data_IF_863033416034
#
_entry.id   IF_863033416034
#
_cell.length_a   1.000
_cell.length_b   1.000
_cell.length_c   1.000
_cell.angle_alpha   90.00
_cell.angle_beta   90.00
_cell.angle_gamma   90.00
#
_symmetry.space_group_name_H-M   'P 1'
#
loop_
_entity.id
_entity.type
_entity.pdbx_description
1 polymer ?
#
# COMPACT_ATOMS: atom_id res chain seq x y z
N UNK A 1 -0.11 -22.92 -11.42
CA UNK A 1 -1.09 -21.78 -10.99
C UNK A 1 0.11 -21.24 -10.93
N UNK A 2 1.50 -20.80 -10.43
CA UNK A 2 2.72 -20.22 -10.47
C UNK A 2 3.01 -19.70 -12.29
N UNK A 3 3.19 -20.77 -13.42
CA UNK A 3 3.40 -20.50 -14.29
C UNK A 3 2.67 -19.89 -15.09
N UNK A 4 1.19 -19.48 -14.65
CA UNK A 4 0.22 -18.50 -15.42
C UNK A 4 0.08 -17.26 -15.33
N UNK A 5 0.55 -16.93 -13.61
CA UNK A 5 0.81 -15.56 -13.78
C UNK A 5 2.22 -15.14 -14.01
N UNK A 6 3.12 -16.05 -14.04
CA UNK A 6 4.23 -14.88 -14.58
C UNK A 6 3.89 -15.13 -15.89
N UNK A 7 3.45 -15.83 -16.82
CA UNK A 7 3.24 -15.74 -18.44
C UNK A 7 2.75 -14.38 -18.23
N UNK A 8 1.43 -14.07 -17.68
CA UNK A 8 0.21 -13.03 -17.76
C UNK A 8 1.46 -11.19 -17.57
N UNK A 9 2.56 -12.04 -16.82
CA UNK A 9 3.29 -10.65 -16.58
C UNK A 9 4.46 -10.94 -17.38
N UNK A 10 4.82 -11.47 -18.27
CA UNK A 10 5.58 -11.52 -19.75
C UNK A 10 5.74 -11.09 -20.46
N UNK A 11 3.67 -11.49 -20.69
CA UNK A 11 2.77 -10.82 -21.96
C UNK A 11 2.67 -9.32 -21.91
N UNK A 12 2.35 -8.88 -20.81
CA UNK A 12 2.54 -7.49 -20.34
C UNK A 12 3.78 -6.77 -20.51
N UNK A 13 4.88 -6.98 -20.54
CA UNK A 13 6.35 -6.84 -20.47
C UNK A 13 6.02 -6.23 -21.96
N UNK A 14 5.88 -7.47 -23.03
CA UNK A 14 5.34 -7.00 -24.69
C UNK A 14 4.48 -5.81 -24.58
N UNK A 15 3.46 -6.23 -24.06
CA UNK A 15 2.62 -5.01 -24.17
C UNK A 15 2.93 -3.33 -24.13
N UNK A 16 3.48 -3.11 -22.73
CA UNK A 16 4.42 -1.77 -22.17
C UNK A 16 5.54 -1.70 -23.64
N UNK A 17 6.50 -2.52 -24.42
CA UNK A 17 7.25 -1.89 -25.44
C UNK A 17 6.48 -1.06 -26.60
N UNK A 18 5.10 -1.90 -27.21
CA UNK A 18 4.19 -1.76 -27.98
C UNK A 18 3.68 -0.79 -27.96
N UNK A 19 3.19 -0.21 -26.84
CA UNK A 19 2.28 1.53 -26.39
C UNK A 19 2.71 2.34 -26.44
N UNK A 20 4.23 2.71 -27.09
CA UNK A 20 4.61 3.80 -27.60
C UNK A 20 4.79 3.96 -29.02
N UNK A 21 4.07 3.19 -30.04
CA UNK A 21 3.50 3.37 -31.39
C UNK A 21 2.32 3.47 -32.10
N UNK A 22 1.28 3.67 -32.59
CA UNK A 22 0.12 2.89 -33.03
C UNK A 22 -1.17 2.98 -32.54
N UNK A 23 -1.94 4.06 -32.84
CA UNK A 23 -3.39 4.19 -33.34
C UNK A 23 -4.26 2.84 -33.90
N UNK A 24 -5.59 2.18 -33.35
CA UNK A 24 -6.53 1.64 -34.28
C UNK A 24 -6.09 0.06 -34.59
N UNK A 25 -7.01 -0.66 -33.95
CA UNK A 25 -7.72 -1.53 -34.96
C UNK A 25 -9.02 -2.62 -33.17
N UNK A 26 -10.07 -2.19 -33.76
CA UNK A 26 -10.58 -3.09 -33.11
C UNK A 26 -10.84 -4.35 -33.82
N UNK A 27 -10.75 -5.92 -32.93
CA UNK A 27 -11.24 -6.59 -33.18
C UNK A 27 -11.60 -7.50 -31.90
N UNK A 28 -12.86 -7.82 -32.08
CA UNK A 28 -13.70 -8.51 -31.07
C UNK A 28 -13.44 -10.29 -31.05
N UNK A 29 -12.85 -10.63 -29.92
CA UNK A 29 -12.92 -12.07 -29.91
C UNK A 29 -13.82 -12.50 -28.81
N UNK A 30 -14.26 -13.65 -29.02
CA UNK A 30 -15.36 -13.79 -28.47
C UNK A 30 -14.54 -15.18 -27.70
N UNK A 31 -14.49 -15.90 -26.92
CA UNK A 31 -13.88 -16.55 -26.13
C UNK A 31 -14.85 -17.57 -25.52
N UNK A 32 -14.69 -18.98 -25.43
CA UNK A 32 -15.68 -19.99 -25.16
C UNK A 32 -15.33 -19.75 -23.55
N UNK A 33 -16.64 -19.93 -22.81
CA UNK A 33 -16.93 -19.94 -21.63
C UNK A 33 -16.59 -21.36 -21.30
N UNK A 34 -15.33 -21.57 -20.62
CA UNK A 34 -15.18 -23.19 -19.78
C UNK A 34 -15.48 -23.12 -18.42
N UNK A 35 -16.48 -23.17 -17.71
CA UNK A 35 -17.04 -23.68 -16.44
C UNK A 35 -15.76 -24.67 -15.60
N UNK A 36 -14.81 -24.48 -15.27
CA UNK A 36 -14.04 -25.21 -14.37
C UNK A 36 -14.63 -24.61 -12.92
N UNK A 37 -15.32 -25.04 -12.70
CA UNK A 37 -16.23 -25.12 -11.14
C UNK A 37 -14.05 -25.88 -10.04
N UNK A 38 -13.89 -24.40 -9.70
CA UNK A 38 -12.91 -24.15 -8.64
C UNK A 38 -13.52 -24.30 -7.43
N UNK A 39 -12.97 -25.64 -6.71
CA UNK A 39 -13.82 -25.78 -5.12
C UNK A 39 -13.02 -24.49 -4.39
N UNK A 40 -13.98 -23.94 -4.18
CA UNK A 40 -13.81 -22.40 -3.00
C UNK A 40 -13.51 -23.19 -1.86
N UNK A 41 -12.15 -23.33 -1.49
CA UNK A 41 -11.43 -23.39 -0.51
C UNK A 41 -11.64 -21.79 0.17
N UNK A 42 -12.64 -21.85 0.99
CA UNK A 42 -13.49 -20.70 1.10
C UNK A 42 -12.37 -19.99 2.20
N UNK A 43 -12.34 -18.76 1.26
CA UNK A 43 -11.88 -17.50 2.41
C UNK A 43 -13.16 -17.33 2.77
N UNK A 44 -13.54 -16.85 4.50
CA UNK A 44 -14.83 -16.29 4.64
C UNK A 44 -15.15 -15.19 4.21
N UNK A 45 -16.12 -14.64 3.51
CA UNK A 45 -16.09 -13.13 3.04
C UNK A 45 -16.00 -12.42 4.18
N UNK A 46 -14.46 -11.30 3.31
CA UNK A 46 -14.20 -10.20 3.93
C UNK A 46 -15.57 -9.58 4.65
N UNK A 47 -15.78 -8.95 5.49
CA UNK A 47 -16.71 -8.66 6.51
C UNK A 47 -16.92 -6.93 5.35
N UNK A 48 -18.13 -6.53 4.95
CA UNK A 48 -18.41 -5.59 4.59
C UNK A 48 -18.23 -4.76 5.98
N UNK A 49 -17.98 -3.39 5.46
CA UNK A 49 -17.89 -2.34 6.19
C UNK A 49 -19.11 -1.68 5.91
N UNK A 50 -19.92 -1.12 6.66
CA UNK A 50 -21.25 -0.10 6.37
C UNK A 50 -20.62 1.21 6.36
N UNK A 51 -21.12 2.02 5.45
CA UNK A 51 -20.65 3.75 5.24
C UNK A 51 -21.59 4.30 5.99
N UNK A 52 -21.28 5.38 6.28
CA UNK A 52 -21.23 6.64 7.18
C UNK A 52 -22.94 7.04 5.91
N UNK A 53 -23.93 7.80 6.69
CA UNK A 53 -24.91 7.97 5.86
C UNK A 53 -24.23 9.45 5.34
N UNK A 54 -23.45 10.24 4.96
CA UNK A 54 -23.22 11.18 4.17
C UNK A 54 -22.65 10.82 3.10
N UNK A 55 -23.25 10.95 1.98
CA UNK A 55 -22.36 10.67 0.60
C UNK A 55 -21.82 11.71 0.58
N UNK A 56 -19.86 11.48 0.01
CA UNK A 56 -19.12 11.72 -0.22
C UNK A 56 -19.25 11.71 -1.91
N UNK A 57 -18.06 12.14 -2.42
CA UNK A 57 -17.76 12.37 -3.96
C UNK A 57 -17.25 10.56 -3.98
N UNK A 58 -16.77 9.86 -2.88
CA UNK A 58 -15.88 8.85 -2.95
C UNK A 58 -17.46 7.59 -2.02
N UNK A 59 -18.28 8.24 -2.25
CA UNK A 59 -19.48 6.93 -1.89
C UNK A 59 -19.71 5.64 -2.71
N UNK A 60 -19.15 4.04 -2.50
CA UNK A 60 -19.58 3.24 -2.88
C UNK A 60 -18.58 2.79 -3.95
N UNK A 61 -17.30 3.90 -3.90
CA UNK A 61 -16.14 3.43 -4.61
C UNK A 61 -15.03 2.41 -3.85
N UNK A 62 -14.72 1.53 -4.41
CA UNK A 62 -13.70 0.31 -3.80
C UNK A 62 -12.41 0.95 -3.21
N UNK A 63 -11.73 0.85 -1.67
CA UNK A 63 -10.66 1.15 -1.74
C UNK A 63 -9.50 -0.14 -1.35
N UNK A 64 -8.37 0.06 -2.07
CA UNK A 64 -7.65 -1.16 -1.78
C UNK A 64 -6.62 -0.46 -1.05
N UNK A 65 -5.87 -1.65 -0.33
CA UNK A 65 -4.41 -0.59 0.78
C UNK A 65 -3.18 -1.78 0.52
N UNK A 66 -2.51 -0.92 0.52
CA UNK A 66 -1.20 -1.53 0.60
C UNK A 66 -0.18 -0.99 1.53
N UNK A 67 -0.09 -2.18 2.23
CA UNK A 67 0.43 -1.70 3.58
C UNK A 67 1.26 -2.36 4.47
N UNK A 68 1.70 -2.65 5.70
CA UNK A 68 2.59 -3.24 6.43
C UNK A 68 1.47 -3.79 7.83
N UNK A 69 1.99 -3.56 9.40
CA UNK A 69 2.09 -3.71 10.22
C UNK A 69 0.78 -3.07 10.46
N UNK A 70 0.88 -1.45 10.85
CA UNK A 70 0.15 -0.40 10.83
C UNK A 70 -1.06 -0.31 10.18
N UNK A 71 -1.31 -1.35 8.94
CA UNK A 71 -2.34 -1.32 8.31
C UNK A 71 -3.00 -2.69 8.23
N UNK A 72 -2.63 -3.66 9.00
CA UNK A 72 -3.33 -4.93 9.20
C UNK A 72 -4.64 -5.28 10.52
N UNK A 73 -5.26 -6.38 9.97
CA UNK A 73 -6.37 -6.74 11.17
C UNK A 73 -7.05 -7.92 10.59
N UNK A 74 -6.90 -8.82 11.76
CA UNK A 74 -7.16 -10.45 11.74
C UNK A 74 -8.78 -10.21 10.98
N UNK A 75 -8.86 -11.24 10.25
CA UNK A 75 -10.15 -11.84 9.58
C UNK A 75 -10.11 -9.99 7.89
N UNK A 76 -9.11 -9.00 7.46
CA UNK A 76 -9.39 -8.10 7.07
C UNK A 76 -8.46 -8.45 6.12
N UNK A 77 -7.02 -9.28 6.28
CA UNK A 77 -5.83 -9.54 5.24
C UNK A 77 -6.21 -11.23 4.76
N UNK A 78 -5.27 -11.12 3.68
CA UNK A 78 -5.34 -12.54 2.94
C UNK A 78 -4.68 -13.46 4.24
N UNK A 79 -5.29 -14.78 3.95
CA UNK A 79 -4.63 -15.88 5.25
C UNK A 79 -3.43 -15.99 5.81
N UNK A 80 -2.82 -15.70 4.61
CA UNK A 80 -0.99 -15.94 4.23
C UNK A 80 -0.26 -14.87 4.72
N UNK A 81 -0.90 -13.77 4.92
CA UNK A 81 -0.14 -12.43 5.17
C UNK A 81 0.03 -12.53 6.87
N UNK A 82 1.14 -12.01 7.51
CA UNK A 82 1.30 -11.23 8.96
C UNK A 82 0.14 -10.45 9.52
N UNK A 83 -0.10 -10.59 10.30
CA UNK A 83 -0.89 -10.10 11.21
C UNK A 83 -0.60 -9.17 12.56
N UNK A 84 -0.96 -7.73 12.69
CA UNK A 84 -0.84 -7.21 13.79
C UNK A 84 -1.23 -7.31 14.74
N UNK A 85 -2.99 -6.12 14.36
CA UNK A 85 -3.51 -5.97 14.74
C UNK A 85 -4.69 -6.89 14.97
N UNK A 86 -5.57 -7.21 16.58
CA UNK A 86 -5.52 -6.51 17.54
C UNK A 86 -4.58 -6.76 18.29
N UNK A 87 -3.56 -7.85 18.03
CA UNK A 87 -2.70 -8.04 19.50
C UNK A 87 -3.00 -7.16 20.96
N UNK A 88 -1.73 -6.79 21.04
CA UNK A 88 -1.42 -5.66 22.42
C UNK A 88 -1.50 -4.59 21.69
N UNK A 89 -2.05 -3.79 21.34
CA UNK A 89 -1.94 -2.77 20.24
C UNK A 89 -2.72 -1.56 21.06
N UNK A 90 -3.70 -2.05 21.58
CA UNK A 90 -4.98 -0.80 21.93
C UNK A 90 -5.79 -0.72 21.06
N UNK A 91 -5.90 -1.74 19.83
CA UNK A 91 -7.24 -1.52 18.83
C UNK A 91 -7.84 -2.73 19.32
N UNK A 92 -8.79 -3.21 19.96
CA UNK A 92 -9.34 -4.70 20.09
C UNK A 92 -10.42 -4.84 19.01
N UNK A 93 -10.94 -3.93 17.99
CA UNK A 93 -12.04 -4.18 17.29
C UNK A 93 -11.58 -3.32 15.89
N UNK A 94 -11.81 -3.39 14.93
CA UNK A 94 -11.49 -3.25 13.47
C UNK A 94 -11.68 -1.69 12.97
N UNK A 95 -12.99 -1.22 13.37
CA UNK A 95 -13.39 -0.19 13.77
C UNK A 95 -12.37 0.93 14.35
N UNK A 96 -11.73 0.57 15.04
CA UNK A 96 -10.66 1.75 15.83
C UNK A 96 -9.40 1.86 14.50
N UNK A 97 -9.49 0.41 13.40
CA UNK A 97 -7.93 0.94 12.55
C UNK A 97 -8.34 2.25 11.81
N UNK A 98 -6.65 2.76 11.74
CA UNK A 98 -7.14 3.91 10.61
C UNK A 98 -7.80 4.03 9.65
N UNK A 99 -7.67 3.05 8.62
CA UNK A 99 -8.76 2.54 7.55
C UNK A 99 -9.85 2.05 7.52
N UNK A 100 -10.34 1.58 8.57
CA UNK A 100 -11.88 1.31 8.73
C UNK A 100 -12.54 2.78 9.08
N UNK A 101 -11.96 3.52 9.56
CA UNK A 101 -12.56 4.75 9.71
C UNK A 101 -12.39 6.00 8.55
N UNK A 102 -11.47 5.51 7.91
CA UNK A 102 -11.57 6.33 6.08
C UNK A 102 -12.97 5.92 5.74
N UNK A 103 -13.01 4.46 5.77
CA UNK A 103 -13.80 4.06 4.63
C UNK A 103 -15.59 4.18 5.10
N UNK A 104 -15.64 4.09 6.68
CA UNK A 104 -16.49 4.94 7.29
C UNK A 104 -16.83 6.54 6.99
N UNK A 105 -15.69 7.68 7.19
CA UNK A 105 -15.80 9.09 7.07
C UNK A 105 -16.34 9.04 5.17
N UNK A 106 -15.82 8.32 4.27
CA UNK A 106 -15.59 8.58 2.98
C UNK A 106 -17.10 8.06 2.42
N UNK A 107 -17.52 6.86 3.12
CA UNK A 107 -18.86 5.95 2.35
C UNK A 107 -17.95 4.90 1.27
N UNK A 108 -16.72 4.80 1.24
CA UNK A 108 -16.05 3.90 0.08
C UNK A 108 -16.28 2.47 0.80
N UNK A 109 -16.42 1.42 0.20
CA UNK A 109 -16.53 -0.12 0.53
C UNK A 109 -14.78 -0.35 0.36
N UNK A 110 -14.40 -1.38 1.16
CA UNK A 110 -13.02 -2.20 1.48
C UNK A 110 -13.25 -3.57 0.12
N UNK A 111 -12.37 -2.70 -0.89
CA UNK A 111 -11.81 -3.79 -2.11
C UNK A 111 -10.80 -4.89 -1.29
N UNK A 112 -9.94 -4.54 -1.17
CA UNK A 112 -9.12 -5.72 -0.33
C UNK A 112 -7.94 -4.68 0.46
N UNK A 113 -7.47 -5.24 1.30
CA UNK A 113 -5.87 -5.03 2.46
C UNK A 113 -5.14 -5.81 2.36
N UNK A 114 -4.59 -5.23 1.22
CA UNK A 114 -3.25 -6.22 1.37
C UNK A 114 -1.95 -5.99 2.02
N UNK A 115 -2.46 -5.67 3.14
CA UNK A 115 -1.27 -5.39 4.08
C UNK A 115 -0.65 -6.24 4.80
N UNK A 116 0.48 -6.44 4.84
CA UNK A 116 1.37 -7.72 5.64
C UNK A 116 2.12 -7.23 6.73
N UNK A 117 2.08 -7.63 8.21
CA UNK A 117 2.92 -7.24 9.08
C UNK A 117 4.50 -7.36 8.86
N UNK A 118 5.66 -6.56 9.14
CA UNK A 118 6.55 -7.04 9.00
C UNK A 118 7.63 -6.53 7.56
N UNK A 119 6.51 -6.35 6.99
CA UNK A 119 7.21 -6.25 5.56
C UNK A 119 7.67 -5.48 4.66
N UNK A 120 8.60 -5.01 4.09
CA UNK A 120 9.14 -3.38 3.61
C UNK A 120 8.63 -3.45 2.07
N UNK A 121 9.06 -2.44 1.53
CA UNK A 121 8.92 -2.26 0.43
C UNK A 121 9.70 -2.63 -0.43
N UNK A 122 10.76 -2.91 -0.32
CA UNK A 122 12.23 -3.28 -0.92
C UNK A 122 12.00 -5.07 -0.43
N UNK A 123 12.46 -5.64 -1.23
CA UNK A 123 12.63 -7.18 -1.01
C UNK A 123 12.67 -7.96 -2.94
N UNK A 124 12.49 -9.35 -2.46
CA UNK A 124 12.18 -9.81 -3.99
C UNK A 124 11.10 -9.32 -4.14
N UNK A 125 11.16 -9.13 -5.89
CA UNK A 125 9.68 -8.24 -6.39
C UNK A 125 9.13 -9.48 -7.39
N UNK A 126 9.47 -10.61 -6.81
CA UNK A 126 8.82 -12.16 -7.48
C UNK A 126 8.64 -12.91 -6.49
N UNK A 127 8.74 -12.66 -4.77
CA UNK A 127 8.34 -13.16 -3.89
C UNK A 127 6.65 -13.44 -4.48
N UNK A 128 6.10 -14.44 -3.70
CA UNK A 128 5.03 -14.99 -3.70
C UNK A 128 4.44 -15.90 -2.60
N UNK A 129 5.06 -15.38 -0.99
CA UNK A 129 4.57 -15.90 0.07
C UNK A 129 3.93 -14.85 0.95
N UNK A 130 3.28 -14.77 1.59
CA UNK A 130 2.86 -13.85 2.60
C UNK A 130 3.63 -12.89 3.28
N UNK A 131 5.20 -13.05 2.88
CA UNK A 131 5.94 -12.19 3.60
C UNK A 131 6.58 -11.29 2.43
N UNK A 132 5.38 -11.56 0.80
CA UNK A 132 6.42 -10.55 -0.01
C UNK A 132 6.51 -9.58 -0.03
N UNK A 133 6.87 -8.43 -0.21
CA UNK A 133 7.42 -7.04 -0.22
C UNK A 133 6.63 -6.54 -1.15
N UNK A 134 6.42 -4.91 -0.61
CA UNK A 134 5.32 -4.06 -0.98
C UNK A 134 5.86 -4.15 -2.74
N UNK A 135 7.10 -3.80 -3.76
CA UNK A 135 7.16 -3.89 -4.98
C UNK A 135 6.93 -5.69 -5.29
N UNK A 136 6.79 -6.68 -4.88
CA UNK A 136 6.03 -8.05 -5.27
C UNK A 136 5.03 -7.60 -6.16
N UNK A 137 5.10 -8.59 -7.22
CA UNK A 137 3.82 -8.51 -8.18
C UNK A 137 2.38 -9.18 -7.16
N UNK A 138 2.61 -10.28 -6.75
CA UNK A 138 1.78 -10.75 -5.55
C UNK A 138 1.35 -10.08 -4.56
N UNK A 139 2.20 -8.88 -4.03
CA UNK A 139 1.06 -7.79 -3.40
C UNK A 139 0.45 -7.03 -4.22
N UNK A 140 1.08 -6.51 -5.10
CA UNK A 140 0.39 -5.48 -6.10
C UNK A 140 -0.99 -6.22 -6.78
N UNK A 141 -0.70 -7.93 -6.98
CA UNK A 141 -2.15 -8.36 -7.74
C UNK A 141 -3.06 -8.65 -6.62
N UNK A 142 -2.51 -8.64 -5.55
CA UNK A 142 -3.67 -8.72 -4.47
C UNK A 142 -4.33 -7.49 -3.92
N UNK A 143 -4.74 -6.58 -4.53
CA UNK A 143 -5.33 -5.58 -4.92
C UNK A 143 -6.34 -5.20 -5.06
N UNK A 144 -6.67 -6.57 -5.82
CA UNK A 144 -7.91 -6.85 -6.52
C UNK A 144 -9.15 -7.23 -5.31
N UNK A 145 -10.13 -7.34 -5.51
CA UNK A 145 -10.94 -7.66 -5.18
C UNK A 145 -11.02 -9.34 -5.38
N UNK A 146 -11.94 -9.75 -4.66
CA UNK A 146 -12.12 -11.41 -4.45
C UNK A 146 -12.81 -12.01 -6.01
N UNK A 147 -13.78 -11.12 -6.61
CA UNK A 147 -14.42 -11.05 -7.81
C UNK A 147 -13.17 -11.16 -9.13
N UNK A 148 -12.08 -10.36 -8.73
CA UNK A 148 -10.92 -10.44 -9.33
C UNK A 148 -11.27 -8.80 -10.46
N UNK A 149 -12.13 -8.01 -9.90
CA UNK A 149 -12.16 -6.64 -10.40
C UNK A 149 -11.38 -5.85 -9.64
N UNK A 150 -11.12 -4.58 -10.24
CA UNK A 150 -9.85 -3.70 -9.82
C UNK A 150 -10.66 -2.97 -8.49
N UNK A 151 -9.88 -1.71 -7.91
CA UNK A 151 -10.21 -1.26 -7.06
C UNK A 151 -10.35 0.56 -7.92
N UNK A 152 -11.03 1.04 -7.37
CA UNK A 152 -11.38 2.68 -7.77
C UNK A 152 -10.61 3.33 -6.76
N UNK A 153 -10.13 2.79 -5.76
CA UNK A 153 -8.91 3.95 -5.10
C UNK A 153 -7.82 3.13 -4.77
N UNK A 154 -6.54 3.34 -4.32
CA UNK A 154 -5.59 2.67 -3.68
C UNK A 154 -4.87 3.26 -3.10
N UNK A 155 -4.61 2.89 -1.56
CA UNK A 155 -4.16 4.40 -0.80
C UNK A 155 -2.81 2.93 -0.26
N UNK A 156 -1.48 4.07 -0.32
CA UNK A 156 -0.43 3.04 0.12
C UNK A 156 0.12 3.53 1.55
N UNK A 157 0.47 3.05 2.50
CA UNK A 157 0.87 3.42 3.50
C UNK A 157 2.78 2.49 3.57
N UNK A 158 3.78 2.38 3.15
CA UNK A 158 4.75 1.80 3.42
C UNK A 158 5.91 2.09 3.06
N UNK A 159 7.28 1.52 4.02
CA UNK A 159 8.45 2.08 3.96
C UNK A 159 8.83 2.23 5.59
N UNK A 160 7.70 2.57 6.63
CA UNK A 160 8.73 1.99 7.95
C UNK A 160 9.37 1.29 8.53
N UNK A 161 9.20 -0.09 7.50
CA UNK A 161 9.96 -0.88 8.13
C UNK A 161 11.12 -0.79 7.24
N UNK A 162 11.12 -0.61 6.02
CA UNK A 162 13.06 -0.15 5.06
C UNK A 162 13.23 0.94 6.05
N UNK A 163 13.32 1.96 6.21
CA UNK A 163 13.66 3.35 7.19
C UNK A 163 14.10 1.97 8.53
N UNK A 164 13.94 1.24 9.06
CA UNK A 164 13.97 0.56 10.86
C UNK A 164 14.91 -0.07 10.23
N UNK A 165 15.08 -1.31 9.15
CA UNK A 165 16.47 -1.85 8.91
C UNK A 165 17.03 -1.63 8.06
N UNK A 166 17.20 -0.27 7.82
CA UNK A 166 18.60 0.60 7.47
C UNK A 166 18.31 0.64 5.78
N UNK A 167 17.57 0.38 5.08
CA UNK A 167 17.45 -0.41 3.69
C UNK A 167 18.02 1.22 3.12
N UNK A 168 19.07 0.93 2.04
CA UNK A 168 19.43 1.85 1.06
C UNK A 168 18.54 3.07 0.77
N UNK A 169 18.78 4.07 1.00
CA UNK A 169 17.42 5.45 0.58
C UNK A 169 17.46 5.60 -1.39
N UNK A 170 18.63 5.33 -1.52
CA UNK A 170 18.47 5.55 -3.54
C UNK A 170 18.21 6.48 -3.16
N UNK A 171 18.40 7.33 -5.01
CA UNK A 171 18.02 8.90 -4.85
C UNK A 171 17.10 8.70 -6.44
N UNK A 172 15.49 9.03 -6.11
CA UNK A 172 14.94 9.55 -7.79
C UNK A 172 15.44 10.33 -8.18
N UNK A 173 15.46 10.41 -9.22
CA UNK A 173 15.67 11.76 -10.17
C UNK A 173 14.50 11.83 -11.61
N UNK A 174 14.43 10.93 -12.11
CA UNK A 174 13.05 10.65 -13.39
C UNK A 174 12.95 9.37 -13.41
N UNK A 175 11.84 9.27 -13.99
CA UNK A 175 11.11 7.64 -13.81
C UNK A 175 11.72 7.13 -14.83
N UNK A 176 11.94 5.84 -14.53
CA UNK A 176 13.25 5.07 -15.36
C UNK A 176 12.39 3.34 -15.35
N UNK A 177 12.81 2.65 -16.09
CA UNK A 177 12.28 1.11 -16.31
C UNK A 177 12.86 -0.03 -14.76
N UNK A 178 12.59 -0.12 -14.02
CA UNK A 178 13.22 -0.52 -13.16
C UNK A 178 12.85 -2.49 -13.27
N UNK A 179 14.14 -2.65 -13.25
CA UNK A 179 13.96 -4.15 -13.63
C UNK A 179 13.30 -5.13 -12.46
N UNK A 180 12.60 -6.33 -12.58
CA UNK A 180 12.74 -7.50 -11.71
C UNK A 180 13.79 -8.04 -11.04
N UNK A 181 13.69 -8.37 -10.02
CA UNK A 181 14.57 -8.90 -9.07
C UNK A 181 14.66 -8.62 -7.69
N UNK A 182 15.61 -8.40 -7.09
CA UNK A 182 15.71 -7.40 -5.75
C UNK A 182 16.22 -5.82 -5.74
N UNK A 183 15.35 -4.99 -5.83
CA UNK A 183 15.51 -3.54 -5.83
C UNK A 183 16.68 -3.21 -4.84
N UNK A 184 17.96 -2.88 -5.45
CA UNK A 184 18.80 -2.43 -4.16
C UNK A 184 19.01 -1.14 -3.57
N UNK A 185 17.97 -0.53 -3.35
CA UNK A 185 17.10 0.71 -2.76
C UNK A 185 15.71 0.71 -2.34
N UNK A 186 15.37 1.73 -1.17
CA UNK A 186 14.13 1.92 -1.25
C UNK A 186 13.59 2.54 -2.15
N UNK A 187 14.39 4.28 -2.95
CA UNK A 187 13.61 4.69 -3.86
C UNK A 187 13.31 3.62 -5.19
N UNK A 188 14.13 2.72 -5.56
CA UNK A 188 13.88 1.73 -6.86
C UNK A 188 12.96 0.82 -6.62
N UNK A 189 12.72 0.07 -5.16
CA UNK A 189 11.45 0.06 -5.22
C UNK A 189 10.08 0.10 -4.89
N UNK A 190 10.14 1.64 -4.23
CA UNK A 190 8.81 2.30 -4.55
C UNK A 190 8.53 2.44 -5.79
N UNK A 191 9.62 3.10 -6.79
CA UNK A 191 9.11 2.93 -7.97
C UNK A 191 9.01 1.78 -8.87
N UNK A 192 9.34 0.63 -8.80
CA UNK A 192 9.01 -0.43 -8.95
C UNK A 192 7.35 -0.87 -8.71
N UNK A 193 7.54 -0.51 -7.08
CA UNK A 193 5.41 -0.80 -6.94
C UNK A 193 4.83 0.28 -7.30
N UNK A 194 5.11 1.26 -7.44
CA UNK A 194 4.20 2.20 -8.87
C UNK A 194 3.85 1.83 -9.85
N UNK A 195 5.21 1.56 -10.89
CA UNK A 195 5.09 1.03 -12.40
C UNK A 195 4.00 0.19 -12.85
N UNK A 196 4.12 -1.08 -11.64
CA UNK A 196 3.22 -2.38 -11.33
C UNK A 196 2.11 -1.69 -10.50
N UNK A 197 1.98 -0.61 -10.49
CA UNK A 197 0.37 -0.66 -9.85
C UNK A 197 -0.36 0.17 -11.14
N UNK A 198 0.35 1.02 -12.01
CA UNK A 198 0.07 1.74 -12.88
C UNK A 198 -0.26 1.28 -14.32
N UNK A 199 0.47 -0.34 -14.00
CA UNK A 199 0.20 -0.73 -15.44
C UNK A 199 -0.87 -1.97 -14.97
N UNK A 200 -1.02 -2.49 -14.20
CA UNK A 200 -2.13 -2.98 -13.55
C UNK A 200 -3.72 -2.15 -12.73
N UNK A 201 -3.86 -1.17 -12.83
CA UNK A 201 -4.92 -0.71 -12.21
C UNK A 201 -5.09 1.26 -12.75
N UNK A 202 -5.02 1.50 -14.34
CA UNK A 202 -4.43 2.61 -14.92
C UNK A 202 -5.58 3.82 -14.62
N UNK A 203 -6.48 3.08 -14.27
CA UNK A 203 -7.72 3.99 -13.58
C UNK A 203 -8.25 4.37 -12.40
N UNK A 204 -7.06 3.63 -11.62
CA UNK A 204 -7.46 4.04 -10.12
C UNK A 204 -6.96 5.22 -9.67
N UNK A 205 -6.97 5.65 -9.09
CA UNK A 205 -6.94 7.03 -7.86
C UNK A 205 -6.20 6.39 -7.17
N UNK A 206 -4.68 6.77 -7.13
CA UNK A 206 -3.58 6.36 -6.20
C UNK A 206 -2.58 7.40 -5.24
N UNK A 207 -3.50 6.98 -4.29
CA UNK A 207 -2.50 7.91 -2.91
C UNK A 207 -1.34 7.74 -2.14
N UNK A 208 -0.48 7.88 -2.24
CA UNK A 208 1.18 7.50 -1.16
C UNK A 208 1.05 8.41 -0.06
N UNK A 209 1.23 7.86 1.35
CA UNK A 209 0.85 8.29 1.99
C UNK A 209 2.84 8.52 2.87
N UNK A 210 2.79 10.22 3.07
CA UNK A 210 4.24 9.86 3.94
C UNK A 210 4.03 9.30 5.29
N UNK A 211 5.41 8.42 6.02
CA UNK A 211 5.02 7.81 7.17
C UNK A 211 5.47 9.31 8.28
N UNK A 212 4.78 8.92 9.31
CA UNK A 212 5.00 9.69 10.56
C UNK A 212 5.62 9.35 11.27
N UNK A 213 5.95 9.80 12.42
CA UNK A 213 7.64 9.57 14.17
C UNK A 213 7.48 7.89 13.92
N UNK A 214 8.87 7.95 13.75
CA UNK A 214 9.01 6.49 14.18
C UNK A 214 10.42 6.44 14.72
N UNK A 215 10.65 6.12 16.34
CA UNK A 215 12.18 5.84 16.71
C UNK A 215 13.02 5.57 16.44
N UNK A 216 14.16 5.47 15.72
CA UNK A 216 14.95 4.59 15.34
C UNK A 216 15.98 4.58 16.45
N UNK A 217 15.96 4.81 17.28
CA UNK A 217 17.08 4.83 18.47
C UNK A 217 18.28 5.32 18.47
N UNK A 218 18.66 5.84 17.48
CA UNK A 218 19.54 5.89 16.93
C UNK A 218 19.43 7.80 16.70
N UNK A 219 20.18 8.69 16.93
CA UNK A 219 20.15 10.60 16.49
C UNK A 219 21.83 10.50 15.59
N UNK A 220 21.61 11.79 14.80
CA UNK A 220 22.80 12.52 14.32
C UNK A 220 23.21 13.64 15.07
N UNK A 221 24.95 13.90 15.10
CA UNK A 221 25.23 14.85 15.35
C UNK A 221 24.43 16.41 15.93
N UNK A 222 23.36 16.78 15.42
CA UNK A 222 22.19 17.62 15.86
C UNK A 222 21.11 16.82 16.32
N UNK A 223 21.47 15.61 17.17
CA UNK A 223 20.11 15.02 17.80
C UNK A 223 19.02 14.93 17.11
N UNK A 224 18.98 14.90 15.85
CA UNK A 224 17.61 14.63 14.92
C UNK A 224 18.27 12.61 14.43
N UNK A 225 16.81 12.39 15.07
CA UNK A 225 16.60 10.85 14.55
C UNK A 225 16.95 10.62 13.05
N UNK A 226 17.50 9.27 12.99
CA UNK A 226 18.18 8.38 11.59
C UNK A 226 18.56 7.30 12.29
N UNK A 227 18.07 6.58 11.27
CA UNK A 227 18.96 4.91 11.09
C UNK A 227 19.94 5.13 10.81
N UNK A 228 20.81 3.70 10.32
CA UNK A 228 22.01 3.87 10.49
C UNK A 228 23.15 3.94 9.24
N UNK A 229 21.93 4.47 8.16
CA UNK A 229 22.68 5.05 7.10
C UNK A 229 22.67 6.66 7.37
N UNK A 230 22.27 7.47 8.04
CA UNK A 230 22.23 8.40 8.22
C UNK A 230 21.31 8.96 7.77
N UNK A 231 19.93 8.55 7.38
CA UNK A 231 18.82 8.87 7.13
C UNK A 231 17.99 9.29 7.74
N UNK A 232 17.18 10.00 7.39
CA UNK A 232 16.09 11.17 8.46
C UNK A 232 14.63 10.38 7.66
N UNK A 233 13.37 10.01 8.34
CA UNK A 233 12.43 9.59 8.19
C UNK A 233 11.73 11.07 6.86
N UNK A 234 12.16 11.63 7.42
CA UNK A 234 11.73 13.07 6.36
C UNK A 234 12.15 12.79 4.68
N UNK A 235 13.83 12.38 4.58
CA UNK A 235 14.41 11.69 3.63
C UNK A 235 13.97 10.86 2.57
N UNK A 236 13.26 9.56 3.47
CA UNK A 236 12.43 8.89 2.62
C UNK A 236 10.95 9.54 2.39
N UNK A 237 10.04 10.20 3.00
CA UNK A 237 8.87 10.74 2.50
C UNK A 237 9.50 11.95 1.44
N UNK A 238 10.52 12.64 1.21
CA UNK A 238 10.90 13.10 0.10
C UNK A 238 11.18 12.60 -1.18
N UNK A 239 11.28 10.93 -1.15
CA UNK A 239 11.55 10.46 -1.81
C UNK A 239 10.15 10.16 -2.35
N UNK A 240 9.17 9.45 -1.49
CA UNK A 240 7.81 9.11 -1.51
C UNK A 240 6.98 10.16 -2.74
N UNK A 241 7.22 11.11 -1.81
CA UNK A 241 6.64 12.96 -2.23
C UNK A 241 7.52 12.59 -3.90
N UNK A 242 8.49 12.83 -4.71
CA UNK A 242 8.86 12.80 -5.64
C UNK A 242 8.55 11.38 -6.55
N UNK A 243 8.73 10.42 -6.45
CA UNK A 243 8.32 9.18 -7.19
C UNK A 243 6.82 9.01 -7.34
N UNK A 244 5.76 9.40 -6.14
CA UNK A 244 4.67 9.76 -6.40
C UNK A 244 4.13 10.53 -7.31
N UNK A 245 4.57 11.76 -7.05
CA UNK A 245 4.30 12.85 -8.19
C UNK A 245 4.80 12.52 -9.73
N UNK A 246 5.79 12.05 -9.89
CA UNK A 246 6.24 11.47 -11.29
C UNK A 246 5.30 10.51 -11.74
N UNK A 247 5.13 9.63 -11.06
CA UNK A 247 3.91 8.57 -11.12
C UNK A 247 2.07 9.30 -11.61
N UNK A 248 1.74 10.22 -11.30
CA UNK A 248 0.66 11.03 -11.13
C UNK A 248 0.02 10.40 -10.22
N UNK A 249 0.79 9.73 -8.96
CA UNK A 249 0.06 9.56 -7.61
C UNK A 249 -0.36 10.73 -6.95
N UNK A 250 -1.03 10.90 -6.23
CA UNK A 250 -1.15 11.86 -5.04
C UNK A 250 -0.41 11.56 -3.88
N UNK A 251 -0.13 12.54 -3.05
CA UNK A 251 0.70 12.56 -1.53
C UNK A 251 -0.17 13.13 -0.59
N UNK A 252 -0.62 12.01 0.13
CA UNK A 252 -1.30 12.75 1.77
C UNK A 252 0.19 12.61 2.96
N UNK A 253 -0.37 13.77 2.92
CA UNK A 253 0.98 14.25 4.05
C UNK A 253 1.04 13.71 5.58
N UNK A 254 0.81 12.54 5.67
CA UNK A 254 0.37 11.87 6.84
C UNK A 254 1.77 12.23 8.03
N UNK A 255 3.03 12.27 7.73
CA UNK A 255 4.48 12.75 8.57
C UNK A 255 3.49 14.06 9.48
N UNK A 256 2.95 14.68 8.98
CA UNK A 256 1.92 15.92 9.92
C UNK A 256 1.15 15.56 10.35
N UNK A 257 0.51 14.33 10.74
CA UNK A 257 -0.96 13.80 10.96
C UNK A 257 -1.44 14.44 12.88
N UNK A 258 -0.02 14.30 13.45
CA UNK A 258 0.15 14.95 14.51
C UNK A 258 0.53 14.07 15.88
N UNK A 259 1.17 12.48 15.49
CA UNK A 259 1.84 11.67 15.76
C UNK A 259 3.66 12.30 15.65
N UNK A 260 4.24 12.77 16.44
CA UNK A 260 5.06 13.08 16.49
C UNK A 260 6.42 12.59 17.36
N UNK A 261 7.70 12.41 17.12
CA UNK A 261 8.71 12.08 18.10
C UNK A 261 8.93 12.03 19.65
N UNK A 262 8.28 13.35 19.72
CA UNK A 262 7.52 13.90 21.14
C UNK A 262 6.46 12.81 21.70
N UNK A 263 5.61 12.75 21.00
CA UNK A 263 4.15 11.82 21.56
C UNK A 263 4.27 10.93 21.18
N UNK A 264 5.16 9.91 21.03
CA UNK A 264 5.41 8.64 20.60
C UNK A 264 4.46 7.91 21.42
N UNK A 265 4.91 7.60 22.68
CA UNK A 265 4.27 6.94 23.98
C UNK A 265 2.54 7.07 24.01
N UNK A 266 2.15 8.33 23.80
CA UNK A 266 0.35 8.55 23.63
C UNK A 266 0.11 8.34 22.95
N UNK A 267 0.50 8.31 21.30
CA UNK A 267 0.06 7.68 19.94
C UNK A 267 -0.17 6.62 19.79
N UNK A 268 1.28 5.43 20.18
CA UNK A 268 1.45 4.21 19.68
C UNK A 268 1.37 3.33 21.00
N UNK A 269 1.08 2.10 20.58
CA UNK A 269 1.63 1.31 21.80
C UNK A 269 3.01 0.65 22.21
N UNK A 270 3.76 0.59 21.24
CA UNK A 270 5.33 0.33 21.59
C UNK A 270 6.26 1.30 20.89
N UNK A 271 5.41 2.97 20.56
CA UNK A 271 6.77 3.77 19.68
C UNK A 271 6.40 3.43 17.97
N UNK A 272 5.67 2.93 17.17
CA UNK A 272 5.41 2.34 16.03
C UNK A 272 4.19 2.19 15.53
N UNK A 273 3.26 1.68 16.13
CA UNK A 273 2.36 1.19 15.83
C UNK A 273 1.11 1.86 16.83
N UNK A 274 0.06 2.61 16.11
CA UNK A 274 -1.10 3.18 16.58
C UNK A 274 -1.64 2.68 17.37
N UNK A 275 -2.01 3.22 18.92
CA UNK A 275 -2.97 2.68 19.75
C UNK A 275 -4.46 3.69 19.16
N UNK A 276 -5.69 3.27 20.01
CA UNK A 276 -7.27 4.05 19.35
C UNK A 276 -6.76 5.78 18.92
N UNK A 277 -6.06 6.37 19.73
CA UNK A 277 -6.05 7.69 19.64
C UNK A 277 -4.93 8.18 18.23
N UNK A 278 -3.80 7.30 18.06
CA UNK A 278 -2.97 7.32 17.20
C UNK A 278 -3.82 7.28 15.40
N UNK A 279 -4.20 6.10 15.53
CA UNK A 279 -5.15 5.67 14.50
C UNK A 279 -6.36 6.71 14.12
N UNK A 280 -6.89 7.11 15.34
CA UNK A 280 -7.67 8.29 14.60
C UNK A 280 -7.34 9.50 14.31
N UNK A 281 -5.91 9.95 14.41
CA UNK A 281 -5.40 11.22 14.03
C UNK A 281 -5.04 10.75 12.29
N UNK A 282 -4.69 9.01 12.16
CA UNK A 282 -4.07 8.84 11.03
C UNK A 282 -5.24 9.37 9.99
N UNK A 283 -6.12 8.72 10.50
CA UNK A 283 -7.56 8.52 10.13
C UNK A 283 -8.03 9.79 9.23
N UNK A 284 -7.67 10.98 10.57
CA UNK A 284 -8.98 12.23 10.07
C UNK A 284 -7.81 12.78 8.86
N UNK A 285 -6.16 12.69 8.96
CA UNK A 285 -5.41 13.29 8.20
C UNK A 285 -5.95 12.37 6.73
N UNK A 286 -5.97 11.30 6.57
CA UNK A 286 -6.01 10.45 5.47
C UNK A 286 -7.48 11.15 4.44
N UNK A 287 -8.87 10.88 5.62
CA UNK A 287 -10.09 11.82 5.01
C UNK A 287 -9.67 12.97 4.79
N UNK A 288 -9.41 14.08 5.66
CA UNK A 288 -9.28 15.12 5.12
C UNK A 288 -8.59 15.55 4.08
N UNK A 289 -7.44 14.99 3.37
CA UNK A 289 -7.06 14.78 2.54
C UNK A 289 -7.69 14.41 1.07
N UNK A 290 -8.70 13.32 1.39
CA UNK A 290 -9.27 12.88 0.48
C UNK A 290 -10.45 13.67 -0.16
N UNK A 291 -11.36 14.09 1.26
CA UNK A 291 -12.03 14.88 1.04
C UNK A 291 -12.25 16.31 0.23
N UNK A 292 -11.10 17.26 0.51
CA UNK A 292 -10.07 17.96 0.25
C UNK A 292 -9.81 18.12 -1.38
N UNK A 293 -9.48 16.90 -1.86
CA UNK A 293 -8.57 16.55 -3.05
C UNK A 293 -9.91 17.40 -4.31
#
# INVERSE_FOLDING_TARGET
>A
MEDKREKEFFDMKKGIRFAALSLAASLIFTLPQNTLSVDAAVNPPLKTVESSNVPTKYTGLKLSILGDSLSTFNDYIPRDYNIFYPGNSGIPMVEGTWWYQVLNATGMRLCTNASSANTNVTGSSVATDGSAPGCSFRRIMDLRDIDGSAPDVIIIYMGVNDFARDIPLGTFQSPSIQAEGIPATFSSAYELMLQKIKALYPNAAVYCCTLFARDPGLRDKNNKPVNRNGNTLIDFNKQIKAIASAYGASVIDVYNCGITYENLSVFTSDGVHPNLPGAQLFANCVTAALLNS
#
